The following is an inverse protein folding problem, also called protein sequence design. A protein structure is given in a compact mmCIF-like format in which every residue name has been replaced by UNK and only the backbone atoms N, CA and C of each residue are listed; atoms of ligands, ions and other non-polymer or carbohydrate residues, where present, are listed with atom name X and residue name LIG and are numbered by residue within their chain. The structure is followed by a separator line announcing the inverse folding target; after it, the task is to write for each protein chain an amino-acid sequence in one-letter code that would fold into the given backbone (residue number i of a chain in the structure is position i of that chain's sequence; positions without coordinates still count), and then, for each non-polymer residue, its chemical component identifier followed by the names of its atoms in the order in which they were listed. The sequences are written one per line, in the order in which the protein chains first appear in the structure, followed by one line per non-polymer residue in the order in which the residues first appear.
data_IF_433814013732
#
_entry.id   IF_433814013732
#
_cell.length_a   1.000
_cell.length_b   1.000
_cell.length_c   1.000
_cell.angle_alpha   90.00
_cell.angle_beta   90.00
_cell.angle_gamma   90.00
#
_symmetry.space_group_name_H-M   'P 1'
#
loop_
_entity.id
_entity.type
_entity.pdbx_description
1 polymer ?
#
# COMPACT_ATOMS: atom_id res chain seq x y z
N UNK A 1 15.90 9.12 -5.22
CA UNK A 1 15.75 7.55 -4.91
C UNK A 1 16.42 6.97 -3.75
N UNK A 2 17.83 7.11 -3.92
CA UNK A 2 18.13 6.50 -2.72
C UNK A 2 18.17 7.31 -1.36
N UNK A 3 17.51 7.74 -1.10
CA UNK A 3 17.19 8.27 0.20
C UNK A 3 16.28 7.46 0.82
N UNK A 4 15.16 7.68 -0.05
CA UNK A 4 13.92 7.06 -0.16
C UNK A 4 14.04 5.58 0.40
N UNK A 5 15.02 4.90 -0.94
CA UNK A 5 15.40 3.33 -0.16
C UNK A 5 15.97 2.47 0.48
N UNK A 6 17.01 3.41 0.57
CA UNK A 6 17.08 3.65 2.54
C UNK A 6 16.52 4.09 3.34
N UNK A 7 15.57 4.57 3.60
CA UNK A 7 14.00 4.99 4.51
C UNK A 7 13.67 3.86 4.27
N UNK A 8 13.50 3.48 3.46
CA UNK A 8 12.18 1.93 3.25
C UNK A 8 12.64 0.89 4.15
N UNK A 9 14.09 0.75 3.62
CA UNK A 9 15.09 -0.50 4.34
C UNK A 9 15.21 0.17 5.88
N UNK A 10 15.50 1.34 6.74
CA UNK A 10 15.12 1.45 7.79
C UNK A 10 14.06 0.76 8.17
N UNK A 11 12.78 1.14 7.67
CA UNK A 11 11.84 1.15 8.44
C UNK A 11 11.51 -0.28 8.16
N UNK A 12 11.68 -0.97 7.29
CA UNK A 12 11.54 -2.77 7.85
C UNK A 12 12.48 -3.22 8.41
N UNK A 13 14.36 -2.85 8.44
CA UNK A 13 14.91 -3.26 9.82
C UNK A 13 13.93 -3.04 10.91
N UNK A 14 13.41 -2.26 11.26
CA UNK A 14 12.91 -1.84 12.81
C UNK A 14 11.81 -2.49 12.86
N UNK A 15 11.34 -3.66 12.35
CA UNK A 15 10.14 -4.51 12.77
C UNK A 15 8.86 -4.16 11.93
N UNK A 16 9.16 -3.19 11.09
CA UNK A 16 7.36 -3.30 10.38
C UNK A 16 7.53 -4.35 9.00
N UNK A 17 6.47 -4.62 9.18
CA UNK A 17 6.30 -5.60 7.95
C UNK A 17 5.40 -4.95 6.83
N UNK A 18 5.50 -5.28 5.49
CA UNK A 18 4.79 -4.99 4.44
C UNK A 18 3.21 -5.02 4.09
N UNK A 19 2.38 -4.09 4.64
CA UNK A 19 0.95 -4.29 4.43
C UNK A 19 0.27 -4.18 2.87
N UNK A 20 -0.46 -5.11 2.59
CA UNK A 20 -1.65 -5.08 1.72
C UNK A 20 -3.00 -4.58 2.46
N UNK A 21 -3.60 -3.16 1.80
CA UNK A 21 -4.80 -3.27 1.89
C UNK A 21 -5.60 -4.46 1.77
N UNK A 22 -6.62 -4.15 2.92
CA UNK A 22 -8.00 -5.61 2.92
C UNK A 22 -8.06 -5.43 1.43
N UNK A 23 -8.83 -4.56 0.48
CA UNK A 23 -9.56 -4.52 -0.71
C UNK A 23 -8.43 -5.06 -2.00
N UNK A 24 -6.97 -5.14 -1.77
CA UNK A 24 -6.07 -4.55 -2.45
C UNK A 24 -5.41 -5.90 -3.08
N UNK A 25 -5.04 -6.58 -3.81
CA UNK A 25 -4.43 -7.99 -4.66
C UNK A 25 -2.96 -8.13 -3.92
N UNK A 26 -3.00 -8.70 -3.30
CA UNK A 26 -1.31 -9.39 -2.63
C UNK A 26 -0.38 -9.50 -3.67
N UNK A 27 -0.32 -8.73 -4.61
CA UNK A 27 0.90 -8.85 -5.86
C UNK A 27 1.83 -8.06 -5.42
N UNK A 28 3.25 -9.25 -5.39
CA UNK A 28 4.55 -8.84 -4.87
C UNK A 28 5.18 -7.95 -6.03
N UNK A 29 6.04 -7.05 -5.26
CA UNK A 29 6.87 -6.14 -6.78
C UNK A 29 8.21 -6.93 -7.28
N UNK A 30 7.99 -8.24 -6.89
CA UNK A 30 8.90 -9.69 -8.19
C UNK A 30 7.57 -9.69 -9.69
N UNK A 31 6.50 -9.10 -9.87
CA UNK A 31 5.94 -8.98 -10.70
C UNK A 31 5.46 -7.39 -11.54
N UNK A 32 6.19 -6.96 -10.70
CA UNK A 32 5.98 -5.24 -10.87
C UNK A 32 6.26 -5.02 -12.23
N UNK A 33 7.22 -5.81 -13.32
CA UNK A 33 7.41 -5.70 -14.56
C UNK A 33 6.38 -6.32 -15.40
N UNK A 34 5.64 -7.35 -14.94
CA UNK A 34 4.34 -7.54 -15.89
C UNK A 34 2.75 -6.32 -15.67
N UNK A 35 3.11 -5.04 -14.72
CA UNK A 35 2.46 -3.92 -14.90
C UNK A 35 2.86 -2.78 -15.54
N UNK A 36 1.91 -2.37 -16.22
CA UNK A 36 2.91 -0.83 -16.65
C UNK A 36 2.14 0.25 -16.44
N UNK A 37 1.14 0.70 -15.52
CA UNK A 37 1.10 1.35 -14.84
C UNK A 37 1.47 1.84 -13.85
N UNK A 38 1.80 2.96 -12.97
CA UNK A 38 2.22 3.32 -11.74
C UNK A 38 0.88 3.14 -10.72
N UNK A 39 -0.05 3.62 -10.78
CA UNK A 39 -1.40 3.99 -10.05
C UNK A 39 -2.44 2.65 -10.14
N UNK A 40 -2.47 1.40 -11.14
CA UNK A 40 -3.39 1.16 -11.38
C UNK A 40 -2.83 -0.88 -11.32
N UNK A 41 -3.17 -1.36 -11.28
CA UNK A 41 -3.63 -2.79 -11.27
C UNK A 41 -4.70 -3.08 -12.39
N UNK A 42 -4.78 -3.70 -13.40
CA UNK A 42 -6.02 -4.24 -14.50
C UNK A 42 -6.97 -3.09 -14.32
N UNK A 43 -6.48 -2.11 -14.75
CA UNK A 43 -7.22 -0.62 -14.25
C UNK A 43 -8.11 -0.39 -13.29
N UNK A 44 -8.04 -1.00 -12.52
CA UNK A 44 -8.04 -1.04 -10.93
C UNK A 44 -6.87 -0.06 -10.06
N UNK A 45 -7.49 1.18 -9.66
CA UNK A 45 -6.63 1.94 -8.68
C UNK A 45 -6.05 1.15 -7.81
N UNK A 46 -5.17 1.32 -7.26
CA UNK A 46 -4.47 0.13 -5.81
C UNK A 46 -3.90 0.92 -4.87
N UNK A 47 -3.84 1.13 -3.47
CA UNK A 47 -3.02 1.18 -2.73
C UNK A 47 -2.13 0.64 -2.50
N UNK A 48 -0.70 1.29 -2.25
CA UNK A 48 0.56 0.41 -2.01
C UNK A 48 0.95 -0.69 -3.53
N UNK A 49 1.01 0.05 -4.69
CA UNK A 49 1.48 -0.29 -5.75
C UNK A 49 2.15 -1.38 -5.88
N UNK A 50 2.66 -2.44 -6.57
CA UNK A 50 3.41 -3.00 -6.25
C UNK A 50 5.20 -2.89 -7.28
N UNK A 51 4.76 -1.60 -7.88
CA UNK A 51 5.91 -1.09 -8.20
C UNK A 51 6.86 -0.06 -6.67
N UNK A 52 5.68 -0.12 -5.58
CA UNK A 52 5.96 0.39 -4.53
C UNK A 52 5.82 -0.71 -3.15
N UNK A 53 6.15 -1.59 -3.80
CA UNK A 53 6.51 -2.91 -2.64
C UNK A 53 7.80 -2.46 -2.10
N UNK A 54 8.05 -2.99 -0.38
CA UNK A 54 8.87 -2.81 0.78
C UNK A 54 10.38 -3.44 -0.25
N UNK A 55 9.83 -4.29 -0.87
CA UNK A 55 10.92 -5.42 -1.34
C UNK A 55 11.02 -5.39 -2.59
N UNK A 56 10.56 -4.47 -3.60
CA UNK A 56 10.92 -4.24 -4.47
C UNK A 56 11.69 -2.30 -5.00
N UNK A 57 12.60 -2.60 -5.82
CA UNK A 57 13.37 -1.60 -6.14
C UNK A 57 13.08 -0.94 -7.78
N UNK A 58 12.53 -0.16 -8.24
CA UNK A 58 12.26 0.55 -8.98
C UNK A 58 13.32 0.89 -9.49
N UNK A 59 13.32 0.73 -11.14
CA UNK A 59 14.58 1.46 -11.94
C UNK A 59 14.05 2.85 -11.75
N UNK A 60 14.98 3.74 -12.70
CA UNK A 60 14.57 4.85 -12.46
C UNK A 60 13.51 5.84 -13.66
N UNK A 61 13.52 4.44 -14.82
CA UNK A 61 12.42 5.16 -15.54
C UNK A 61 11.10 4.60 -15.51
N UNK A 62 11.04 3.43 -14.23
CA UNK A 62 9.65 3.51 -13.37
C UNK A 62 9.33 4.31 -12.74
N UNK A 63 10.35 4.81 -11.90
CA UNK A 63 10.65 5.93 -10.83
C UNK A 63 10.10 6.88 -11.53
N UNK A 64 10.38 7.19 -12.07
CA UNK A 64 9.88 8.73 -13.34
C UNK A 64 8.59 9.00 -13.69
N UNK A 65 7.64 7.64 -13.67
CA UNK A 65 6.06 7.14 -14.12
C UNK A 65 5.49 7.69 -13.27
N UNK A 66 6.00 8.17 -12.09
CA UNK A 66 5.04 8.74 -11.17
C UNK A 66 5.16 9.70 -10.61
N UNK A 67 4.70 10.59 -9.81
CA UNK A 67 5.14 11.56 -8.83
C UNK A 67 5.08 11.82 -6.95
N UNK A 68 4.08 10.67 -7.17
CA UNK A 68 3.34 9.95 -5.69
C UNK A 68 3.94 8.56 -5.40
N UNK A 69 4.20 8.22 -4.43
CA UNK A 69 4.84 7.12 -3.99
C UNK A 69 4.17 6.72 -2.68
N UNK A 70 3.54 5.88 -2.63
CA UNK A 70 3.01 5.10 -0.62
C UNK A 70 3.66 4.04 -0.67
N UNK A 71 3.82 3.53 0.71
CA UNK A 71 4.12 2.58 1.09
C UNK A 71 3.44 2.20 2.86
N UNK A 72 2.98 0.67 2.57
CA UNK A 72 2.59 0.37 3.78
C UNK A 72 2.60 -0.31 4.40
N UNK A 73 3.12 -0.47 6.05
CA UNK A 73 3.45 -1.31 6.54
C UNK A 73 2.50 -1.39 8.33
N UNK A 74 2.66 -2.12 8.66
CA UNK A 74 2.06 -3.02 9.76
C UNK A 74 3.60 -3.40 10.99
N UNK A 75 2.89 -2.98 12.57
CA UNK A 75 3.92 -3.37 13.35
C UNK A 75 2.74 -3.36 14.41
N UNK A 76 2.42 -4.66 14.97
CA UNK A 76 1.94 -4.98 16.01
C UNK A 76 0.53 -3.85 16.82
N UNK A 77 0.03 -4.02 15.64
CA UNK A 77 -0.94 -3.23 15.83
C UNK A 77 -1.72 -1.55 15.32
N UNK A 78 0.28 -0.98 15.21
CA UNK A 78 0.05 0.36 14.66
C UNK A 78 0.28 0.01 12.92
N UNK A 79 -0.42 1.23 12.39
CA UNK A 79 -0.27 1.33 10.90
C UNK A 79 0.43 2.88 11.12
N UNK A 80 1.68 2.29 9.79
CA UNK A 80 2.49 3.04 9.35
C UNK A 80 2.27 3.78 7.50
N UNK A 81 2.27 4.29 7.36
CA UNK A 81 2.09 4.91 5.89
C UNK A 81 3.39 6.08 5.59
N UNK A 82 4.17 5.77 4.64
CA UNK A 82 5.18 6.22 4.08
C UNK A 82 4.66 6.67 2.33
N UNK A 83 4.40 8.26 2.92
CA UNK A 83 4.52 8.99 1.03
C UNK A 83 5.71 9.55 0.76
N UNK A 84 5.44 9.73 -0.35
CA UNK A 84 6.50 10.44 -1.04
C UNK A 84 5.82 11.06 -2.23
N UNK A 85 6.08 12.79 -2.34
CA UNK A 85 5.62 13.55 -3.70
C UNK A 85 6.83 14.00 -4.08
N UNK A 86 6.96 13.64 -5.73
CA UNK A 86 8.12 14.54 -6.04
C UNK A 86 7.29 15.79 -6.73
N UNK A 87 8.68 16.71 -6.95
CA UNK A 87 7.73 17.82 -7.69
C UNK A 87 9.50 18.01 -8.70
N UNK A 88 9.07 17.80 -9.63
CA UNK A 88 10.33 17.95 -10.87
C UNK A 88 10.59 19.04 -11.21
N UNK A 89 12.04 19.22 -11.19
CA UNK A 89 12.74 20.65 -11.76
C UNK A 89 12.08 21.42 -13.11
N UNK A 90 12.24 22.64 -13.14
CA UNK A 90 11.86 22.60 -14.67
C UNK A 90 12.34 23.08 -15.91
N UNK A 91 13.70 22.88 -15.11
CA UNK A 91 15.21 22.54 -16.06
C UNK A 91 15.43 21.58 -16.45
N UNK A 92 15.53 20.68 -15.54
CA UNK A 92 15.90 18.89 -16.24
C UNK A 92 14.51 18.38 -15.49
N UNK A 93 13.50 17.78 -15.35
CA UNK A 93 12.44 16.89 -14.69
C UNK A 93 13.12 15.36 -14.80
N UNK A 94 13.61 14.76 -15.70
CA UNK A 94 14.25 13.48 -15.38
C UNK A 94 15.20 13.62 -15.04
N UNK A 95 16.24 13.98 -14.23
CA UNK A 95 17.42 13.98 -13.77
C UNK A 95 17.49 14.84 -12.08
N UNK A 96 16.73 16.09 -12.07
CA UNK A 96 16.44 16.48 -10.69
C UNK A 96 15.00 16.59 -10.45
N UNK A 97 15.02 16.92 -8.90
CA UNK A 97 12.97 16.93 -8.14
C UNK A 97 13.71 17.18 -7.20
N UNK A 98 12.95 17.88 -6.28
CA UNK A 98 12.23 17.72 -4.63
C UNK A 98 11.37 16.68 -3.94
N UNK A 99 11.98 16.18 -3.12
CA UNK A 99 10.80 14.92 -2.49
C UNK A 99 10.39 15.99 -0.83
N UNK A 100 9.03 16.06 -1.19
CA UNK A 100 8.41 15.95 -0.22
C UNK A 100 7.98 14.80 0.99
N UNK A 101 8.19 14.01 1.76
CA UNK A 101 8.11 13.27 2.31
C UNK A 101 7.41 12.85 3.87
N UNK A 102 6.36 12.33 3.53
CA UNK A 102 5.27 11.99 5.17
C UNK A 102 5.19 10.78 5.74
N UNK A 103 5.02 10.86 6.83
CA UNK A 103 5.37 9.14 7.49
C UNK A 103 3.96 9.64 8.47
N UNK A 104 3.06 9.02 8.54
CA UNK A 104 1.99 8.52 9.40
C UNK A 104 2.04 7.69 10.06
N UNK A 105 1.62 8.00 11.48
CA UNK A 105 1.81 6.29 12.26
C UNK A 105 0.23 6.66 12.79
N UNK A 106 -0.30 5.44 12.63
CA UNK A 106 -2.17 5.74 13.32
C UNK A 106 -1.75 4.34 14.19
N UNK A 107 -2.23 4.43 14.96
CA UNK A 107 -3.07 3.27 15.71
C UNK A 107 -4.16 2.70 15.45
N UNK A 108 -4.22 1.60 15.80
CA UNK A 108 -5.35 0.22 15.01
C UNK A 108 -6.46 1.62 15.04
N UNK A 109 -7.17 1.78 15.65
CA UNK A 109 -8.31 2.47 15.86
C UNK A 109 -7.92 3.39 14.88
N UNK A 110 -7.36 4.39 14.78
CA UNK A 110 -7.21 5.57 14.04
C UNK A 110 -7.72 4.87 12.76
N UNK A 111 -6.64 3.77 12.04
CA UNK A 111 -6.60 3.20 11.30
C UNK A 111 -8.16 2.78 10.19
N UNK A 112 -8.77 2.35 11.42
CA UNK A 112 -10.43 1.64 11.06
C UNK A 112 -11.35 2.30 11.15
N UNK A 113 -11.46 3.23 11.78
CA UNK A 113 -12.24 4.38 12.03
C UNK A 113 -12.06 5.00 10.86
N UNK A 114 -10.78 5.66 10.32
CA UNK A 114 -10.95 6.68 9.25
C UNK A 114 -11.56 6.45 7.75
N UNK A 115 -12.06 4.84 7.48
CA UNK A 115 -13.20 4.27 6.91
C UNK A 115 -14.47 4.38 6.93
N UNK A 116 -14.99 4.85 8.31
CA UNK A 116 -15.98 5.76 8.58
C UNK A 116 -16.28 7.13 8.58
N UNK A 117 -17.00 7.79 7.51
CA UNK A 117 -17.64 8.78 7.58
C UNK A 117 -18.38 9.46 8.79
N UNK A 118 -19.63 8.84 8.93
CA UNK A 118 -21.00 9.67 9.40
C UNK A 118 -19.80 9.11 11.45
N UNK A 119 -20.25 10.13 12.60
CA UNK A 119 -19.98 9.91 13.58
C UNK A 119 -20.39 8.74 14.44
N UNK A 120 -21.93 8.41 14.02
CA UNK A 120 -22.06 7.01 14.73
C UNK A 120 -21.63 5.77 14.27
N UNK A 121 -21.15 5.71 12.68
CA UNK A 121 -20.70 4.61 12.44
C UNK A 121 -19.00 4.30 12.84
N UNK A 122 -18.16 5.59 12.87
CA UNK A 122 -17.43 5.95 13.72
C UNK A 122 -17.41 5.58 14.98
N UNK A 123 -18.41 5.34 16.00
CA UNK A 123 -18.92 5.07 17.30
C UNK A 123 -19.17 3.41 17.42
N UNK A 124 -19.59 2.78 16.40
CA UNK A 124 -20.03 1.86 16.47
C UNK A 124 -19.00 0.72 15.30
N UNK A 125 -17.99 1.15 14.91
CA UNK A 125 -16.92 0.86 14.19
C UNK A 125 -16.75 -0.75 13.89
N UNK A 126 -16.22 -1.03 14.97
CA UNK A 126 -16.16 -2.97 15.91
C UNK A 126 -17.25 -3.59 15.35
N UNK A 127 -18.60 -2.78 15.44
CA UNK A 127 -19.66 -3.91 15.00
C UNK A 127 -19.65 -3.73 13.63
N UNK A 128 -19.66 -3.10 12.83
CA UNK A 128 -19.45 -2.33 11.10
C UNK A 128 -18.36 -3.27 10.81
N UNK A 129 -17.31 -3.10 10.67
CA UNK A 129 -16.03 -3.52 10.62
C UNK A 129 -15.98 -4.62 10.21
N UNK A 130 -16.37 -5.95 10.54
CA UNK A 130 -16.36 -7.18 10.10
C UNK A 130 -17.23 -7.23 8.22
N UNK A 131 -18.70 -6.12 8.34
CA UNK A 131 -19.41 -6.68 7.40
C UNK A 131 -18.35 -5.50 5.53
N UNK A 132 -17.76 -4.70 6.52
CA UNK A 132 -16.55 -3.76 5.40
C UNK A 132 -15.54 -5.05 5.23
N UNK A 133 -14.69 -5.60 5.79
CA UNK A 133 -13.72 -6.67 5.93
C UNK A 133 -14.23 -7.83 4.87
N UNK A 134 -15.14 -8.14 4.91
CA UNK A 134 -16.12 -9.28 3.71
C UNK A 134 -16.56 -8.47 2.63
N UNK A 135 -16.64 -6.93 2.17
CA UNK A 135 -16.43 -6.38 1.28
C UNK A 135 -15.20 -6.25 0.20
N UNK A 136 -14.56 -5.80 1.24
CA UNK A 136 -13.01 -5.92 1.19
C UNK A 136 -12.15 -6.94 0.54
N UNK A 137 -12.07 -8.37 0.92
CA UNK A 137 -11.42 -9.32 0.57
C UNK A 137 -12.70 -9.96 -1.01
N UNK A 138 -14.04 -9.80 -1.28
CA UNK A 138 -14.71 -9.95 -2.28
C UNK A 138 -14.01 -9.17 -3.33
N UNK A 139 -13.80 -7.53 -3.13
CA UNK A 139 -13.08 -6.99 -3.87
C UNK A 139 -11.99 -7.14 -4.40
N UNK A 140 -11.05 -7.50 -3.69
CA UNK A 140 -9.40 -8.38 -3.67
C UNK A 140 -9.27 -9.44 -4.63
N UNK A 141 -10.14 -10.45 -3.98
CA UNK A 141 -10.72 -11.75 -4.94
C UNK A 141 -11.01 -11.41 -6.13
N UNK A 142 -11.25 -10.25 -6.61
CA UNK A 142 -12.08 -10.29 -8.11
C UNK A 142 -10.64 -9.67 -8.86
N UNK A 143 -9.88 -9.09 -8.19
CA UNK A 143 -9.07 -8.49 -8.73
C UNK A 143 -7.94 -9.49 -8.74
N UNK A 144 -7.78 -10.17 -7.86
CA UNK A 144 -6.49 -11.65 -7.74
C UNK A 144 -7.00 -12.63 -8.88
N UNK A 145 -8.27 -12.96 -8.76
CA UNK A 145 -8.48 -13.51 -10.18
C UNK A 145 -8.40 -13.25 -11.61
N UNK A 146 -8.35 -12.03 -11.55
CA UNK A 146 -7.83 -11.41 -13.02
C UNK A 146 -6.39 -11.33 -13.21
N UNK A 147 -5.96 -10.85 -12.05
CA UNK A 147 -4.92 -11.13 -12.18
C UNK A 147 -3.69 -12.27 -12.46
N UNK A 148 -4.81 -13.46 -12.10
CA UNK A 148 -4.30 -14.50 -11.99
C UNK A 148 -4.36 -15.13 -13.46
N UNK A 149 -5.32 -14.97 -14.12
CA UNK A 149 -6.19 -14.65 -16.02
C UNK A 149 -4.79 -14.23 -16.65
N UNK A 150 -4.41 -13.25 -16.30
CA UNK A 150 -3.54 -12.25 -16.85
C UNK A 150 -1.43 -12.58 -16.47
N UNK A 151 -1.65 -14.02 -15.81
CA UNK A 151 -0.74 -14.59 -15.95
C UNK A 151 0.35 -13.80 -14.64
N UNK A 152 -0.25 -13.06 -13.40
CA UNK A 152 0.30 -12.00 -12.41
C UNK A 152 0.01 -13.05 -11.41
N UNK A 153 1.23 -13.59 -10.82
CA UNK A 153 1.19 -14.45 -9.55
C UNK A 153 0.51 -13.55 -8.45
N UNK A 154 -0.40 -14.25 -7.41
CA UNK A 154 -0.41 -13.78 -6.10
C UNK A 154 0.56 -14.24 -5.06
N UNK A 155 0.62 -13.55 -4.09
CA UNK A 155 1.49 -13.99 -2.97
C UNK A 155 0.66 -14.45 -1.99
N UNK A 156 0.33 -16.10 -1.90
CA UNK A 156 -0.34 -16.79 -1.25
C UNK A 156 -0.03 -16.98 0.22
N UNK A 157 1.37 -16.88 0.37
CA UNK A 157 1.99 -16.50 1.94
C UNK A 157 1.91 -15.81 2.83
N UNK A 158 1.43 -14.14 2.57
CA UNK A 158 0.68 -13.18 2.95
C UNK A 158 -0.45 -13.80 3.70
N UNK A 159 -0.45 -12.93 5.05
CA UNK A 159 -1.26 -12.83 5.79
C UNK A 159 -1.86 -11.80 6.66
N UNK A 160 -3.04 -11.87 6.49
CA UNK A 160 -3.42 -10.14 6.71
C UNK A 160 -3.38 -9.81 8.00
N UNK A 161 -2.51 -8.97 8.87
CA UNK A 161 -2.04 -8.82 10.35
C UNK A 161 -3.77 -9.03 11.05
N UNK A 162 -3.37 -9.64 12.72
CA UNK A 162 -4.70 -9.66 13.40
C UNK A 162 -5.27 -8.19 13.13
N UNK A 163 -6.78 -8.28 13.87
CA UNK A 163 -7.02 -6.99 13.77
C UNK A 163 -7.60 -7.00 15.53
N UNK A 164 -6.85 -6.46 16.27
CA UNK A 164 -6.90 -6.65 17.94
C UNK A 164 -8.22 -6.53 18.30
N UNK A 165 -9.05 -5.10 18.04
CA UNK A 165 -10.12 -4.84 18.72
C UNK A 165 -11.13 -5.64 18.36
N UNK A 166 -11.21 -6.87 17.40
CA UNK A 166 -11.95 -7.86 17.27
C UNK A 166 -11.54 -8.47 17.65
N UNK A 167 -10.37 -9.25 17.92
CA UNK A 167 -10.16 -10.22 18.62
C UNK A 167 -10.33 -10.44 20.34
N UNK A 168 -11.16 -11.40 20.47
CA UNK A 168 -12.49 -11.94 21.83
C UNK A 168 -11.10 -12.03 22.92
#
# INVERSE_FOLDING_TARGET
MGFISQLIDRVKNSGWKHYYFPSNPRISGSQAAKIMTPDKVLERPVLGHPWLDPDYKPDLEQWLKTSVYEWYFYNDGAYLSVNARRNDSKDNPTKTGTYLITMEFLTERQYWVSDFDEDKDRANWKELLPARLKKYQDARRDIEDKARANGIEIDESYQDPPIKALSR
#
